data_IF_460000954698
#
_entry.id   IF_460000954698
#
_cell.length_a   1.000
_cell.length_b   1.000
_cell.length_c   1.000
_cell.angle_alpha   90.00
_cell.angle_beta   90.00
_cell.angle_gamma   90.00
#
_symmetry.space_group_name_H-M   'P 1'
#
loop_
_entity.id
_entity.type
_entity.pdbx_description
1 polymer ?
#
# COMPACT_ATOMS: atom_id res chain seq x y z
N UNK A 1 30.66 36.06 -9.06
CA UNK A 1 29.72 36.22 -7.85
C UNK A 1 30.49 34.73 -6.94
N UNK A 2 31.54 34.96 -6.12
CA UNK A 2 32.16 33.72 -5.42
C UNK A 2 31.21 32.86 -3.96
N UNK A 3 30.93 32.27 -4.14
CA UNK A 3 30.40 31.55 -2.98
C UNK A 3 31.07 31.29 -2.08
N UNK A 4 31.26 31.89 -0.66
CA UNK A 4 32.16 32.04 0.20
C UNK A 4 31.50 30.28 0.88
N UNK A 5 32.44 29.59 1.02
CA UNK A 5 31.85 28.10 1.80
C UNK A 5 32.40 28.28 3.27
N UNK A 6 31.39 28.73 3.54
CA UNK A 6 31.20 28.26 5.59
C UNK A 6 31.59 27.51 5.93
N UNK A 7 32.57 27.44 7.17
CA UNK A 7 32.98 26.02 7.10
C UNK A 7 32.23 25.82 8.22
N UNK A 8 31.34 24.22 8.86
CA UNK A 8 30.68 24.08 9.53
C UNK A 8 31.31 24.19 10.97
N UNK A 9 30.96 25.08 11.91
CA UNK A 9 30.36 25.44 12.90
C UNK A 9 30.16 24.18 14.32
N UNK A 10 31.29 22.92 14.74
CA UNK A 10 31.19 22.31 15.60
C UNK A 10 30.74 22.46 16.64
N UNK A 11 29.35 23.52 16.89
CA UNK A 11 29.12 23.62 17.88
C UNK A 11 27.38 21.96 18.39
N UNK A 12 28.16 21.49 19.35
CA UNK A 12 27.19 20.71 20.17
C UNK A 12 25.59 21.76 20.25
N UNK A 13 25.03 21.49 19.53
CA UNK A 13 23.64 21.71 19.72
C UNK A 13 22.82 20.44 20.16
N UNK A 14 22.33 20.79 21.54
CA UNK A 14 21.58 20.20 22.84
C UNK A 14 19.99 19.68 21.53
N UNK A 15 19.69 18.89 21.74
CA UNK A 15 18.43 18.31 21.00
C UNK A 15 17.46 18.85 21.29
N UNK A 16 16.83 19.51 19.98
CA UNK A 16 16.11 20.97 20.28
C UNK A 16 14.61 19.93 21.25
N UNK A 17 14.51 20.27 22.31
CA UNK A 17 13.54 19.90 23.10
C UNK A 17 12.12 20.19 22.73
N UNK A 18 11.91 21.13 21.82
CA UNK A 18 10.86 21.75 21.02
C UNK A 18 10.35 21.18 19.91
N UNK A 19 9.55 20.64 19.10
CA UNK A 19 9.09 20.26 17.48
C UNK A 19 9.33 21.65 17.04
N UNK A 20 9.63 21.78 15.94
CA UNK A 20 9.80 22.98 15.00
C UNK A 20 9.06 23.38 14.47
N UNK A 21 8.79 24.81 15.42
CA UNK A 21 7.57 25.68 15.44
C UNK A 21 6.64 25.61 13.59
N UNK A 22 6.04 25.38 13.65
CA UNK A 22 4.59 25.22 12.37
C UNK A 22 5.33 26.70 11.69
N UNK A 23 6.09 26.57 10.25
CA UNK A 23 6.23 27.71 9.60
C UNK A 23 5.04 27.80 8.73
N UNK A 24 3.78 28.61 8.84
CA UNK A 24 2.98 28.60 8.53
C UNK A 24 3.09 28.45 6.60
N UNK A 25 4.36 29.45 5.86
CA UNK A 25 4.72 29.44 4.92
C UNK A 25 5.31 28.13 4.42
N UNK A 26 5.37 27.28 5.25
CA UNK A 26 5.79 25.82 4.66
C UNK A 26 4.98 24.85 4.51
N UNK A 27 3.65 24.75 5.46
CA UNK A 27 2.70 24.34 5.78
C UNK A 27 1.50 24.32 4.69
N UNK A 28 1.08 23.13 3.92
CA UNK A 28 0.46 22.68 2.94
C UNK A 28 -0.84 23.53 3.46
N UNK A 29 -1.61 24.59 2.29
CA UNK A 29 -2.83 25.38 2.62
C UNK A 29 -4.30 24.29 2.13
N UNK A 30 -5.10 24.34 2.40
CA UNK A 30 -6.59 23.33 2.88
C UNK A 30 -6.39 22.95 1.74
N UNK A 31 -6.55 24.14 0.47
CA UNK A 31 -6.37 22.73 -1.40
C UNK A 31 -5.50 22.18 -1.49
N UNK A 32 -4.45 22.02 -1.06
CA UNK A 32 -3.16 20.96 -1.27
C UNK A 32 -3.59 19.80 0.05
N UNK A 33 -3.84 20.44 0.72
CA UNK A 33 -4.26 19.19 1.49
C UNK A 33 -5.24 18.06 1.17
N UNK A 34 -6.16 18.59 0.87
CA UNK A 34 -7.53 18.02 0.07
C UNK A 34 -7.16 17.71 -1.27
N UNK A 35 -6.70 17.85 -2.23
CA UNK A 35 -5.59 17.21 -3.18
C UNK A 35 -4.62 16.23 -2.82
N UNK A 36 -3.82 16.25 -2.24
CA UNK A 36 -3.07 15.40 -0.76
C UNK A 36 -3.75 13.97 -0.63
N UNK A 37 -5.00 14.16 -0.32
CA UNK A 37 -5.75 12.91 0.52
C UNK A 37 -6.94 12.17 -0.46
N UNK A 38 -6.80 13.08 -1.33
CA UNK A 38 -7.30 12.37 -2.61
C UNK A 38 -6.35 11.42 -3.59
N UNK A 39 -5.43 12.20 -3.91
CA UNK A 39 -4.49 10.89 -4.33
C UNK A 39 -3.71 10.02 -3.68
N UNK A 40 -3.89 9.99 -2.16
CA UNK A 40 -3.58 9.33 -1.40
C UNK A 40 -4.86 7.81 -1.67
N UNK A 41 -5.64 8.46 -1.42
CA UNK A 41 -7.53 7.38 -1.72
C UNK A 41 -7.30 6.98 -2.78
N UNK A 42 -6.65 7.22 -4.25
CA UNK A 42 -6.76 7.26 -5.26
C UNK A 42 -5.63 5.93 -5.61
N UNK A 43 -4.10 6.12 -4.95
CA UNK A 43 -3.13 5.24 -5.07
C UNK A 43 -3.33 3.83 -3.71
N UNK A 44 -4.07 3.82 -3.16
CA UNK A 44 -4.49 3.37 -2.08
C UNK A 44 -5.16 2.07 -2.61
N UNK A 45 -6.23 2.52 -3.55
CA UNK A 45 -7.38 1.65 -4.68
C UNK A 45 -6.11 1.26 -5.65
N UNK A 46 -5.27 1.88 -6.58
CA UNK A 46 -4.58 1.38 -7.39
C UNK A 46 -3.98 -0.17 -6.90
N UNK A 47 -3.24 0.67 -5.72
CA UNK A 47 -2.32 -0.78 -5.09
C UNK A 47 -3.03 -1.93 -4.42
N UNK A 48 -4.35 -1.88 -3.85
CA UNK A 48 -5.26 -2.87 -3.42
C UNK A 48 -5.68 -3.42 -4.99
N UNK A 49 -6.04 -3.15 -6.12
CA UNK A 49 -6.51 -3.42 -6.76
C UNK A 49 -5.67 -4.20 -8.04
N UNK A 50 -3.96 -3.94 -7.63
CA UNK A 50 -2.94 -4.81 -7.87
C UNK A 50 -2.53 -5.81 -7.77
N UNK A 51 -3.14 -5.85 -6.32
CA UNK A 51 -2.68 -7.56 -5.48
C UNK A 51 -3.97 -8.39 -5.67
N UNK A 52 -5.26 -7.96 -5.95
CA UNK A 52 -6.02 -8.06 -6.26
C UNK A 52 -6.32 -8.79 -7.61
N UNK A 53 -5.95 -8.49 -8.69
CA UNK A 53 -5.91 -8.78 -9.63
C UNK A 53 -5.26 -10.10 -9.86
N UNK A 54 -4.08 -10.67 -9.58
CA UNK A 54 -3.35 -11.62 -10.17
C UNK A 54 -4.18 -12.72 -8.89
N UNK A 55 -4.80 -12.44 -7.87
CA UNK A 55 -5.65 -13.23 -6.74
C UNK A 55 -6.50 -13.61 -7.32
N UNK A 56 -7.34 -13.02 -8.27
CA UNK A 56 -8.92 -13.01 -9.44
C UNK A 56 -8.68 -13.98 -10.19
N UNK A 57 -7.45 -13.59 -10.76
CA UNK A 57 -7.25 -14.87 -12.24
C UNK A 57 -6.71 -16.20 -11.79
N UNK A 58 -5.91 -16.40 -10.49
CA UNK A 58 -5.35 -17.46 -10.05
C UNK A 58 -6.95 -18.67 -9.67
N UNK A 59 -7.54 -17.73 -8.83
CA UNK A 59 -8.75 -18.20 -8.55
C UNK A 59 -9.43 -19.21 -9.35
N UNK A 60 -9.71 -18.55 -11.01
CA UNK A 60 -10.79 -18.33 -11.94
C UNK A 60 -10.14 -19.77 -12.48
N UNK A 61 -8.49 -19.88 -12.39
CA UNK A 61 -8.08 -20.99 -13.40
C UNK A 61 -8.24 -22.27 -12.38
N UNK A 62 -8.15 -22.08 -11.07
CA UNK A 62 -8.21 -23.29 -10.13
C UNK A 62 -9.89 -23.70 -9.58
N UNK A 63 -10.53 -22.92 -10.17
CA UNK A 63 -12.14 -22.41 -10.10
C UNK A 63 -12.44 -23.99 -11.10
N UNK A 64 -11.73 -23.53 -12.41
CA UNK A 64 -11.46 -24.07 -14.07
C UNK A 64 -11.28 -25.62 -13.97
N UNK A 65 -10.25 -25.58 -13.28
CA UNK A 65 -9.41 -26.58 -12.82
C UNK A 65 -10.63 -27.88 -11.85
N UNK A 66 -10.90 -27.29 -11.14
CA UNK A 66 -12.02 -27.69 -9.87
C UNK A 66 -12.96 -28.49 -10.70
N UNK A 67 -13.84 -27.54 -11.63
CA UNK A 67 -15.18 -28.23 -12.58
C UNK A 67 -14.95 -29.07 -13.40
N UNK A 68 -13.27 -28.88 -13.68
CA UNK A 68 -12.73 -30.54 -14.79
C UNK A 68 -12.30 -31.59 -14.01
N UNK A 69 -11.91 -31.93 -12.80
CA UNK A 69 -11.41 -32.39 -12.54
C UNK A 69 -12.77 -33.70 -11.83
N UNK A 70 -12.32 -35.21 -12.25
CA UNK A 70 -13.57 -36.15 -12.08
C UNK A 70 -12.80 -36.68 -10.60
N UNK A 71 -11.61 -36.37 -10.03
CA UNK A 71 -10.89 -37.04 -8.79
C UNK A 71 -11.50 -36.41 -8.06
N UNK A 72 -12.19 -36.54 -6.83
CA UNK A 72 -12.50 -36.34 -5.47
C UNK A 72 -11.51 -35.75 -4.65
N UNK A 73 -10.39 -36.74 -4.36
CA UNK A 73 -9.05 -36.09 -4.07
C UNK A 73 -8.26 -35.20 -4.26
N UNK A 74 -8.76 -34.91 -5.47
CA UNK A 74 -8.00 -33.57 -6.43
C UNK A 74 -9.20 -32.43 -6.15
N UNK A 75 -10.64 -32.15 -6.16
CA UNK A 75 -11.27 -31.60 -5.91
C UNK A 75 -11.12 -31.13 -4.53
N UNK A 76 -11.11 -31.96 -3.51
CA UNK A 76 -10.47 -31.67 -2.17
C UNK A 76 -9.15 -30.64 -2.13
N UNK A 77 -7.93 -31.04 -3.02
CA UNK A 77 -6.89 -30.33 -2.93
C UNK A 77 -7.08 -28.88 -4.12
N UNK A 78 -7.82 -28.78 -4.44
CA UNK A 78 -8.46 -27.46 -5.28
C UNK A 78 -9.60 -26.35 -4.51
N UNK A 79 -10.08 -27.06 -3.82
CA UNK A 79 -11.46 -26.52 -2.72
C UNK A 79 -10.19 -25.85 -1.90
N UNK A 80 -9.40 -26.61 -1.40
CA UNK A 80 -8.44 -25.53 -0.08
C UNK A 80 -8.05 -24.37 -0.56
N UNK A 81 -7.30 -24.90 -2.26
CA UNK A 81 -6.69 -24.17 -2.23
C UNK A 81 -6.94 -22.66 -2.88
N UNK A 82 -8.47 -22.64 -3.46
CA UNK A 82 -9.29 -21.76 -3.56
C UNK A 82 -10.00 -21.10 -2.55
N UNK A 83 -10.30 -21.80 -1.21
CA UNK A 83 -10.56 -21.20 -0.18
C UNK A 83 -9.38 -20.13 0.24
N UNK A 84 -8.13 -20.74 0.14
CA UNK A 84 -6.39 -19.55 0.83
C UNK A 84 -6.68 -18.22 -0.14
N UNK A 85 -6.58 -18.58 -1.22
CA UNK A 85 -6.79 -17.41 -2.27
C UNK A 85 -7.97 -16.29 -1.69
N UNK A 86 -9.23 -17.18 -1.37
CA UNK A 86 -10.61 -16.58 -1.15
C UNK A 86 -10.07 -15.53 0.60
N UNK A 87 -9.62 -16.21 1.10
CA UNK A 87 -9.01 -15.75 2.95
C UNK A 87 -7.69 -14.85 2.32
N UNK A 88 -6.78 -14.92 1.39
CA UNK A 88 -5.88 -13.56 0.94
C UNK A 88 -6.24 -12.55 0.25
N UNK A 89 -7.64 -12.70 -0.60
CA UNK A 89 -8.46 -11.51 -1.30
C UNK A 89 -9.18 -10.90 -0.22
N UNK A 90 -9.34 -11.57 0.56
CA UNK A 90 -10.18 -11.08 1.91
C UNK A 90 -9.28 -10.30 2.89
N UNK A 91 -7.91 -10.76 3.13
CA UNK A 91 -6.87 -9.53 4.06
C UNK A 91 -6.62 -8.36 3.23
N UNK A 92 -6.35 -8.75 1.58
CA UNK A 92 -5.98 -7.77 1.08
C UNK A 92 -7.39 -6.71 1.03
N UNK A 93 -8.66 -7.10 0.79
CA UNK A 93 -9.37 -6.15 0.55
C UNK A 93 -9.84 -5.26 2.33
N UNK A 94 -9.77 -6.22 3.27
CA UNK A 94 -9.32 -5.29 4.32
C UNK A 94 -8.25 -4.42 4.94
N UNK A 95 -7.50 -4.31 4.47
CA UNK A 95 -5.96 -3.28 4.68
C UNK A 95 -6.01 -2.80 3.53
N UNK A 96 -6.71 -2.66 2.37
CA UNK A 96 -6.99 -1.56 1.30
C UNK A 96 -7.98 -1.15 1.08
N UNK A 97 -9.24 -1.36 1.62
CA UNK A 97 -10.20 -0.55 1.66
C UNK A 97 -10.76 0.42 2.39
#
# INVERSE_FOLDING_TARGET
>A
MSVATVEPSIVDVPPLENPCPDLPCWSLNREQKERGLTFLQRTRQELGERKLKPLRSKRAELQALYSKSDCRAEKMRLSREINRIDASAQDVLSRWS
#
